data_IF_500906441408
#
_entry.id   IF_500906441408
#
_cell.length_a   1.000
_cell.length_b   1.000
_cell.length_c   1.000
_cell.angle_alpha   90.00
_cell.angle_beta   90.00
_cell.angle_gamma   90.00
#
_symmetry.space_group_name_H-M   'P 1'
#
loop_
_entity.id
_entity.type
_entity.pdbx_description
1 polymer ?
#
# COMPACT_ATOMS: atom_id res chain seq x y z
N UNK A 1 -23.20 -12.09 29.94
CA UNK A 1 -22.18 -12.27 28.44
C UNK A 1 -21.42 -11.73 28.02
N UNK A 2 -19.93 -11.98 28.47
CA UNK A 2 -18.76 -11.14 27.78
C UNK A 2 -18.65 -11.36 26.64
N UNK A 3 -19.01 -10.31 25.33
CA UNK A 3 -18.28 -10.58 24.20
C UNK A 3 -16.86 -10.76 23.84
N UNK A 4 -16.62 -12.05 23.53
CA UNK A 4 -15.06 -12.29 23.01
C UNK A 4 -15.27 -11.32 21.78
N UNK A 5 -14.13 -10.74 21.79
CA UNK A 5 -13.22 -9.68 21.06
C UNK A 5 -12.90 -10.54 20.01
N UNK A 6 -13.35 -10.17 18.81
CA UNK A 6 -12.81 -10.98 17.48
C UNK A 6 -11.39 -11.21 17.43
N UNK A 7 -11.27 -12.76 17.07
CA UNK A 7 -9.59 -12.73 16.87
C UNK A 7 -9.01 -11.88 15.72
N UNK A 8 -8.52 -10.89 16.49
CA UNK A 8 -7.74 -9.71 15.08
C UNK A 8 -7.10 -10.51 14.07
N UNK A 9 -6.56 -11.55 13.82
CA UNK A 9 -6.00 -12.33 12.70
C UNK A 9 -7.08 -12.58 11.59
N UNK A 10 -8.55 -12.83 12.02
CA UNK A 10 -9.72 -12.62 10.79
C UNK A 10 -10.27 -11.72 10.53
N UNK A 11 -10.10 -10.38 11.50
CA UNK A 11 -10.63 -8.91 10.58
C UNK A 11 -10.25 -8.55 9.35
N UNK A 12 -9.45 -9.16 9.00
CA UNK A 12 -9.35 -8.96 7.70
C UNK A 12 -9.20 -10.21 6.50
N UNK A 13 -9.81 -10.88 6.34
CA UNK A 13 -9.80 -12.14 5.65
C UNK A 13 -10.23 -12.17 4.99
N UNK A 14 -9.52 -12.61 3.63
CA UNK A 14 -10.05 -12.46 2.02
C UNK A 14 -10.50 -10.88 1.33
N UNK A 15 -9.96 -9.65 2.73
CA UNK A 15 -10.44 -8.53 1.95
C UNK A 15 -9.23 -8.27 0.93
N UNK A 16 -8.34 -8.80 0.91
CA UNK A 16 -6.66 -8.54 -0.04
C UNK A 16 -7.32 -9.57 -1.28
N UNK A 17 -7.70 -10.51 -1.55
CA UNK A 17 -8.23 -11.12 -2.43
C UNK A 17 -9.32 -10.15 -3.58
N UNK A 18 -10.37 -9.95 -2.82
CA UNK A 18 -10.98 -9.09 -3.64
C UNK A 18 -10.22 -7.79 -4.04
N UNK A 19 -9.73 -6.92 -3.47
CA UNK A 19 -8.81 -5.79 -3.69
C UNK A 19 -7.85 -6.43 -4.73
N UNK A 20 -7.23 -8.11 -5.33
CA UNK A 20 -6.38 -8.21 -6.13
C UNK A 20 -7.11 -8.60 -7.09
N UNK A 21 -8.24 -9.56 -7.20
CA UNK A 21 -8.84 -9.16 -8.31
C UNK A 21 -9.34 -8.11 -8.52
N UNK A 22 -9.79 -6.78 -8.63
CA UNK A 22 -9.77 -5.25 -8.67
C UNK A 22 -8.17 -4.52 -9.14
N UNK A 23 -7.13 -5.08 -8.72
CA UNK A 23 -6.08 -4.62 -8.99
C UNK A 23 -5.58 -5.74 -10.21
N UNK A 24 -6.10 -7.00 -10.67
CA UNK A 24 -5.48 -7.65 -11.81
C UNK A 24 -4.97 -7.22 -13.04
N UNK A 25 -5.83 -6.38 -13.51
CA UNK A 25 -5.06 -5.49 -14.63
C UNK A 25 -3.53 -4.98 -14.83
N UNK A 26 -3.88 -4.28 -13.56
CA UNK A 26 -2.99 -3.32 -13.18
C UNK A 26 -1.46 -4.00 -12.90
N UNK A 27 -1.94 -5.28 -12.05
CA UNK A 27 -0.80 -6.20 -11.86
C UNK A 27 -0.16 -6.83 -12.64
N UNK A 28 -0.94 -7.15 -13.83
CA UNK A 28 -0.70 -7.70 -15.75
C UNK A 28 0.26 -6.77 -15.80
N UNK A 29 -0.08 -5.59 -16.01
CA UNK A 29 0.78 -3.93 -16.62
C UNK A 29 2.17 -3.93 -16.12
N UNK A 30 2.23 -4.24 -14.61
CA UNK A 30 3.48 -4.27 -14.00
C UNK A 30 4.10 -5.50 -14.11
N UNK A 31 3.84 -6.31 -14.16
CA UNK A 31 4.49 -7.56 -14.46
C UNK A 31 4.88 -7.44 -16.04
N UNK A 32 4.10 -6.98 -16.89
CA UNK A 32 4.70 -7.16 -18.56
C UNK A 32 5.81 -5.76 -18.70
N UNK A 33 6.04 -5.40 -17.73
CA UNK A 33 7.14 -3.36 -17.53
C UNK A 33 8.18 -4.57 -16.91
N UNK A 34 8.33 -5.61 -16.16
CA UNK A 34 9.68 -6.19 -15.54
C UNK A 34 9.71 -7.40 -16.17
N UNK A 35 8.73 -8.05 -16.86
CA UNK A 35 8.90 -9.19 -17.92
C UNK A 35 9.93 -8.15 -18.68
N UNK A 36 9.65 -6.92 -19.67
CA UNK A 36 10.18 -6.64 -20.87
C UNK A 36 12.15 -5.69 -20.22
N UNK A 37 11.99 -5.65 -18.95
CA UNK A 37 12.87 -5.43 -18.38
C UNK A 37 14.32 -6.36 -18.51
N UNK A 38 13.54 -7.88 -18.68
CA UNK A 38 14.86 -9.00 -19.12
C UNK A 38 15.31 -9.18 -17.33
N UNK A 39 15.24 -8.50 -16.18
CA UNK A 39 15.55 -9.00 -14.96
C UNK A 39 14.24 -10.17 -13.93
N UNK A 40 15.11 -10.07 -13.10
CA UNK A 40 14.18 -11.19 -12.42
C UNK A 40 13.19 -10.16 -11.12
N UNK A 41 12.42 -10.46 -10.48
CA UNK A 41 11.45 -9.52 -9.71
C UNK A 41 12.38 -9.83 -8.41
N UNK A 42 12.66 -8.91 -7.25
CA UNK A 42 12.85 -8.83 -6.00
C UNK A 42 11.52 -9.15 -5.25
N UNK A 43 11.05 -10.19 -4.88
CA UNK A 43 9.67 -10.71 -4.35
C UNK A 43 9.49 -9.80 -2.52
N UNK A 44 8.17 -10.12 -2.51
CA UNK A 44 7.99 -9.91 -0.99
C UNK A 44 6.07 -10.33 -0.67
N UNK A 45 5.30 -9.18 -0.88
CA UNK A 45 4.00 -9.67 -0.72
C UNK A 45 2.98 -10.14 -1.55
N UNK A 46 3.30 -9.59 -3.00
CA UNK A 46 3.02 -10.00 -3.52
C UNK A 46 3.43 -11.42 -4.75
N UNK A 47 4.63 -11.13 -5.07
CA UNK A 47 5.58 -11.95 -6.15
C UNK A 47 6.62 -12.88 -5.27
N UNK A 48 6.39 -13.87 -5.65
CA UNK A 48 8.12 -14.50 -5.06
C UNK A 48 9.51 -13.99 -5.49
N UNK A 49 9.85 -14.27 -4.62
CA UNK A 49 11.90 -13.77 -4.29
C UNK A 49 12.65 -14.41 -5.24
N UNK A 50 13.10 -13.11 -6.56
CA UNK A 50 14.35 -13.34 -7.25
C UNK A 50 13.69 -14.61 -8.40
N UNK A 51 12.67 -14.19 -9.33
CA UNK A 51 11.89 -15.15 -10.07
C UNK A 51 11.63 -14.06 -11.11
N UNK A 52 11.77 -14.86 -12.19
CA UNK A 52 11.35 -14.44 -13.92
C UNK A 52 9.72 -14.41 -13.83
N UNK A 53 9.29 -13.86 -14.05
CA UNK A 53 8.13 -13.24 -13.93
C UNK A 53 7.51 -13.27 -15.63
N UNK A 54 5.92 -13.37 -16.16
CA UNK A 54 5.31 -13.05 -17.06
C UNK A 54 4.22 -11.81 -17.30
N UNK A 55 3.46 -11.02 -17.87
CA UNK A 55 2.59 -10.26 -18.13
C UNK A 55 1.47 -11.23 -17.09
N UNK A 56 1.24 -12.42 -17.55
CA UNK A 56 -0.11 -13.37 -16.35
C UNK A 56 0.60 -13.74 -15.01
N UNK A 57 2.01 -13.68 -14.82
CA UNK A 57 2.42 -14.14 -13.57
C UNK A 57 1.16 -14.05 -12.40
N UNK A 58 0.76 -14.72 -11.94
CA UNK A 58 -0.30 -14.97 -10.54
C UNK A 58 0.36 -14.08 -9.25
N UNK A 59 -0.43 -13.74 -8.34
CA UNK A 59 0.86 -13.18 -6.96
C UNK A 59 0.94 -14.72 -6.56
N UNK A 60 1.44 -14.72 -5.50
CA UNK A 60 2.20 -16.23 -4.78
C UNK A 60 1.41 -16.66 -3.78
N UNK A 61 1.03 -17.74 -3.05
CA UNK A 61 0.29 -17.92 -1.87
C UNK A 61 0.52 -17.44 -0.42
N UNK A 62 1.94 -17.61 -0.16
CA UNK A 62 2.78 -17.65 0.93
C UNK A 62 2.24 -15.99 1.35
N UNK A 63 1.92 -15.06 0.77
CA UNK A 63 1.77 -13.63 1.43
C UNK A 63 0.29 -13.65 1.52
N UNK A 64 -1.28 -14.27 1.62
CA UNK A 64 -1.60 -13.94 1.33
C UNK A 64 -2.54 -13.37 2.84
N UNK A 65 -2.02 -14.30 3.68
CA UNK A 65 -2.53 -12.97 5.37
C UNK A 65 -1.32 -11.54 5.44
N UNK A 66 -0.78 -11.76 4.99
CA UNK A 66 0.59 -10.35 5.57
C UNK A 66 -0.48 -9.27 4.43
N UNK A 67 -1.05 -10.00 2.93
CA UNK A 67 -1.82 -8.60 2.00
C UNK A 67 -3.02 -8.61 2.50
N UNK A 68 -3.61 -9.48 3.39
CA UNK A 68 -5.15 -9.04 3.90
C UNK A 68 -4.74 -7.65 5.22
N UNK A 69 -3.90 -8.23 5.93
CA UNK A 69 -2.99 -7.16 7.21
C UNK A 69 -2.99 -5.47 6.48
N UNK A 70 -2.06 -5.78 5.26
CA UNK A 70 -1.36 -4.54 4.79
C UNK A 70 -2.70 -3.99 3.96
N UNK A 71 -3.36 -4.28 3.21
CA UNK A 71 -4.45 -4.20 2.56
C UNK A 71 -5.93 -3.42 4.01
N UNK A 72 -5.98 -4.19 4.74
CA UNK A 72 -6.17 -3.72 6.05
C UNK A 72 -6.28 -2.05 6.43
N UNK A 73 -4.51 -2.55 6.24
CA UNK A 73 -4.19 -0.94 7.48
C UNK A 73 -4.42 0.18 5.96
N UNK A 74 -4.28 -0.47 4.80
CA UNK A 74 -4.26 0.76 3.59
C UNK A 74 -5.63 1.42 3.46
N UNK A 75 -6.83 0.41 3.76
CA UNK A 75 -8.14 0.77 3.89
C UNK A 75 -8.64 2.26 4.78
N UNK A 76 -8.03 2.26 5.65
CA UNK A 76 -7.95 2.80 7.19
C UNK A 76 -6.89 4.34 7.61
N UNK A 77 -5.73 3.96 6.73
CA UNK A 77 -4.73 5.17 6.62
C UNK A 77 -5.08 5.83 5.35
N UNK A 78 -4.86 7.53 5.89
CA UNK A 78 -5.06 8.86 4.53
C UNK A 78 -3.65 8.38 3.95
N UNK A 79 -2.27 8.11 4.76
CA UNK A 79 -1.30 8.23 4.15
C UNK A 79 -0.37 6.87 4.40
N UNK A 80 0.66 6.72 3.49
CA UNK A 80 0.79 5.30 3.22
C UNK A 80 2.46 5.85 2.82
N UNK A 81 3.95 5.10 3.76
CA UNK A 81 4.85 5.33 3.46
C UNK A 81 5.29 3.34 3.20
N UNK A 82 5.86 3.37 2.33
CA UNK A 82 6.62 2.09 1.97
C UNK A 82 8.37 2.29 2.10
N UNK A 83 9.11 1.69 2.63
CA UNK A 83 10.45 1.61 2.02
C UNK A 83 10.33 0.13 1.32
N UNK A 84 11.07 -0.15 0.10
CA UNK A 84 11.01 -0.92 -0.94
C UNK A 84 9.87 -0.58 -1.98
N UNK A 85 10.12 0.22 -2.68
CA UNK A 85 8.67 0.30 -3.97
C UNK A 85 9.07 -0.83 -4.49
N UNK A 86 9.98 -1.07 -5.39
CA UNK A 86 10.38 -2.20 -6.66
C UNK A 86 9.76 -1.66 -7.49
N UNK A 87 8.88 -3.19 -7.63
CA UNK A 87 8.01 -2.98 -8.63
C UNK A 87 6.27 -2.03 -8.48
N UNK A 88 6.10 -2.06 -7.40
CA UNK A 88 4.59 -1.18 -7.05
C UNK A 88 4.09 -2.40 -6.63
N UNK A 89 4.07 -3.74 -7.11
CA UNK A 89 2.49 -4.10 -6.45
C UNK A 89 1.99 -4.02 -5.34
N UNK A 90 2.70 -3.69 -4.26
CA UNK A 90 2.28 -3.60 -2.93
C UNK A 90 1.16 -2.28 -2.96
N UNK A 91 1.92 -0.83 -4.13
CA UNK A 91 1.38 0.27 -4.28
C UNK A 91 0.10 0.29 -4.94
N UNK A 92 0.18 -0.73 -5.90
CA UNK A 92 -0.80 -0.89 -6.33
C UNK A 92 -2.37 -1.95 -5.88
N UNK A 93 -2.03 -2.84 -4.44
CA UNK A 93 -3.43 -3.18 -4.02
C UNK A 93 -3.50 -2.10 -2.67
N UNK A 94 -2.33 -1.58 -2.34
CA UNK A 94 -2.98 0.15 -1.45
C UNK A 94 -3.94 0.91 -2.56
N UNK A 95 -3.22 1.48 -3.49
CA UNK A 95 -4.17 2.59 -3.60
C UNK A 95 -5.66 1.88 -4.12
N UNK A 96 -6.09 0.85 -4.85
CA UNK A 96 -6.50 0.28 -5.45
C UNK A 96 -7.53 -0.18 -4.25
N UNK A 97 -7.27 -0.12 -2.88
CA UNK A 97 -7.69 -0.86 -2.04
C UNK A 97 -8.79 0.74 -0.73
N UNK A 98 -7.99 2.03 -1.27
CA UNK A 98 -8.35 3.22 -0.86
C UNK A 98 -8.15 4.08 -1.68
N UNK A 99 -9.34 4.83 -2.30
CA UNK A 99 -9.53 5.56 -3.25
C UNK A 99 -8.87 7.21 -3.26
N UNK A 100 -8.79 7.33 -1.81
CA UNK A 100 -7.97 8.46 -1.22
C UNK A 100 -6.93 8.83 -0.60
N UNK A 101 -5.82 7.54 -0.12
CA UNK A 101 -4.84 6.85 0.03
C UNK A 101 -3.89 7.99 -0.83
N UNK A 102 -2.85 8.66 -0.21
CA UNK A 102 -2.01 9.21 -0.17
C UNK A 102 -0.49 8.30 0.04
N UNK A 103 0.38 8.02 -1.21
CA UNK A 103 1.62 6.81 -1.21
C UNK A 103 2.68 7.60 -1.48
N UNK A 104 4.01 7.36 -0.71
CA UNK A 104 4.80 7.57 -1.03
C UNK A 104 6.17 6.60 -0.68
N UNK A 105 6.74 6.10 -1.70
CA UNK A 105 7.28 5.09 -2.29
C UNK A 105 8.88 5.48 -1.79
N UNK A 106 9.42 4.70 -0.93
CA UNK A 106 11.12 4.99 -1.50
C UNK A 106 11.95 3.40 -1.58
N UNK A 107 12.97 3.77 -2.68
CA UNK A 107 13.44 2.56 -2.98
C UNK A 107 15.07 2.85 -3.87
N UNK A 108 15.87 2.27 -4.00
CA UNK A 108 17.25 2.57 -4.42
C UNK A 108 17.18 3.18 -5.93
N UNK A 109 16.11 2.55 -6.73
CA UNK A 109 15.81 2.51 -8.08
C UNK A 109 16.51 2.05 -9.18
N UNK A 110 17.67 0.81 -8.38
CA UNK A 110 18.67 0.14 -8.83
C UNK A 110 18.25 -0.93 -10.24
N UNK A 111 16.74 -1.01 -10.09
CA UNK A 111 15.98 -2.05 -10.99
C UNK A 111 15.80 -1.28 -12.40
N UNK A 112 16.06 -1.64 -13.52
CA UNK A 112 15.49 -0.72 -14.60
C UNK A 112 14.04 -1.18 -14.93
N UNK A 113 13.14 -1.82 -14.17
CA UNK A 113 11.74 -1.73 -13.98
C UNK A 113 11.04 -0.92 -12.93
N UNK A 114 11.94 -0.19 -12.59
CA UNK A 114 11.60 0.55 -11.20
C UNK A 114 10.75 2.10 -11.68
N UNK A 115 11.68 2.87 -12.01
CA UNK A 115 10.79 4.20 -12.55
C UNK A 115 9.63 3.39 -13.70
N UNK A 116 9.24 2.57 -14.70
CA UNK A 116 9.04 2.71 -15.84
C UNK A 116 7.57 1.87 -14.98
N UNK A 117 7.15 1.11 -13.85
CA UNK A 117 6.50 1.12 -13.11
C UNK A 117 5.99 1.87 -12.15
N UNK A 118 6.87 2.94 -11.29
CA UNK A 118 6.14 3.88 -11.01
C UNK A 118 5.88 5.02 -11.99
N UNK A 119 5.82 5.11 -13.06
CA UNK A 119 5.29 5.63 -14.35
C UNK A 119 3.51 5.49 -14.55
N UNK A 120 3.57 4.42 -14.74
CA UNK A 120 2.36 3.28 -14.67
C UNK A 120 1.29 3.56 -13.59
N UNK A 121 2.17 3.54 -12.54
CA UNK A 121 0.96 4.07 -11.47
C UNK A 121 0.53 5.51 -10.95
N UNK A 122 1.87 6.24 -11.40
CA UNK A 122 1.85 8.13 -11.45
C UNK A 122 0.62 8.21 -12.80
N UNK A 123 0.56 7.88 -13.49
CA UNK A 123 -0.18 7.73 -14.51
C UNK A 123 -2.05 7.40 -14.18
N UNK A 124 -1.61 6.17 -13.54
CA UNK A 124 -3.30 5.42 -13.06
C UNK A 124 -3.61 6.22 -11.86
N UNK A 125 -2.78 6.81 -11.03
CA UNK A 125 -3.42 7.20 -9.46
C UNK A 125 -2.96 8.78 -9.75
N UNK A 126 -3.45 9.60 -10.44
CA UNK A 126 -3.03 11.47 -10.72
C UNK A 126 -2.90 12.14 -9.58
N UNK A 127 -1.48 12.13 -8.91
CA UNK A 127 -1.45 13.13 -7.69
C UNK A 127 -1.41 12.23 -5.92
N UNK A 128 -1.81 10.94 -6.25
CA UNK A 128 -1.92 10.41 -5.19
C UNK A 128 -0.65 9.16 -5.09
N UNK A 129 0.85 9.47 -6.13
CA UNK A 129 2.21 8.62 -6.01
C UNK A 129 3.26 9.33 -5.90
N UNK A 130 3.91 8.90 -4.80
CA UNK A 130 5.17 9.79 -5.19
C UNK A 130 6.51 8.89 -5.42
N UNK A 131 7.05 8.65 -5.50
CA UNK A 131 8.54 7.93 -5.48
C UNK A 131 9.70 8.81 -4.97
N UNK A 132 10.85 8.18 -4.05
CA UNK A 132 12.11 8.98 -3.91
C UNK A 132 13.42 7.76 -3.90
N UNK A 133 13.73 8.33 -4.92
CA UNK A 133 15.24 7.21 -5.16
C UNK A 133 15.79 7.95 -4.14
N UNK A 134 17.24 6.49 -3.83
CA UNK A 134 18.13 6.76 -3.16
C UNK A 134 17.93 6.02 -1.82
N UNK A 135 19.21 5.71 -0.99
CA UNK A 135 19.31 5.23 0.27
C UNK A 135 18.59 5.32 1.37
N UNK A 136 17.20 5.08 1.74
CA UNK A 136 16.59 4.79 2.78
C UNK A 136 16.81 5.39 4.39
N UNK A 137 17.82 4.99 4.48
CA UNK A 137 19.14 5.49 5.89
C UNK A 137 19.32 6.42 5.34
N UNK A 138 19.41 7.33 4.79
CA UNK A 138 19.90 8.68 4.46
C UNK A 138 19.12 9.55 4.09
N UNK A 139 18.03 9.22 3.46
CA UNK A 139 16.62 10.13 3.08
C UNK A 139 15.89 10.37 4.48
N UNK A 140 15.64 9.15 4.92
CA UNK A 140 15.11 9.01 6.37
C UNK A 140 14.95 9.92 7.74
N UNK A 141 16.22 9.97 7.55
CA UNK A 141 17.59 10.10 8.68
C UNK A 141 17.66 11.74 8.45
N UNK A 142 17.07 12.45 7.10
CA UNK A 142 16.97 14.14 6.92
C UNK A 142 16.00 14.76 7.13
N UNK A 143 15.44 15.70 7.35
CA UNK A 143 14.46 16.61 7.27
C UNK A 143 13.23 15.90 6.31
N UNK A 144 13.45 14.80 5.52
CA UNK A 144 12.08 14.88 4.54
C UNK A 144 11.37 14.22 5.43
N UNK A 145 11.72 13.35 6.25
CA UNK A 145 10.99 12.24 7.41
C UNK A 145 9.71 13.46 8.25
N UNK A 146 10.76 14.09 8.29
CA UNK A 146 10.18 15.50 9.48
C UNK A 146 8.99 16.21 8.37
N UNK A 147 8.88 16.30 7.41
CA UNK A 147 8.78 17.27 6.30
C UNK A 147 7.32 16.23 6.08
N UNK A 148 7.41 15.32 5.60
CA UNK A 148 6.74 13.99 5.14
C UNK A 148 5.55 14.15 6.54
N UNK A 149 5.87 13.66 7.57
CA UNK A 149 5.58 13.44 8.91
C UNK A 149 4.46 15.23 9.03
N UNK A 150 5.05 16.31 8.86
CA UNK A 150 4.22 17.12 9.43
C UNK A 150 3.36 17.71 8.80
N UNK A 151 3.26 17.23 7.15
CA UNK A 151 2.04 17.41 5.91
C UNK A 151 1.13 16.25 6.12
N UNK A 152 1.36 15.08 7.34
CA UNK A 152 0.56 14.06 7.25
C UNK A 152 -0.47 14.78 8.51
N UNK A 153 0.09 15.64 9.47
CA UNK A 153 -0.87 16.07 10.62
C UNK A 153 -1.28 17.54 10.37
N UNK A 154 -1.03 18.05 8.75
CA UNK A 154 -1.82 19.09 8.24
C UNK A 154 -3.54 18.57 8.42
N UNK A 155 -3.97 17.43 7.95
CA UNK A 155 -4.88 17.01 7.70
C UNK A 155 -6.27 17.15 8.95
N UNK A 156 -5.13 15.99 10.21
CA UNK A 156 -6.47 16.31 11.21
C UNK A 156 -6.55 17.36 11.90
N UNK A 157 -5.99 19.03 11.00
CA UNK A 157 -6.08 20.45 11.93
C UNK A 157 -7.21 20.78 10.90
N UNK A 158 -7.84 20.35 9.76
CA UNK A 158 -8.60 20.64 8.69
C UNK A 158 -9.72 19.99 8.38
N UNK A 159 -10.09 18.87 9.22
CA UNK A 159 -11.36 18.35 8.99
C UNK A 159 -12.21 19.01 10.09
N UNK A 160 -13.62 19.21 9.89
CA UNK A 160 -14.42 19.74 10.57
C UNK A 160 -15.14 18.70 11.71
N UNK A 161 -15.31 18.48 12.74
CA UNK A 161 -15.57 17.94 13.58
C UNK A 161 -16.97 16.55 13.44
N UNK A 162 -16.74 16.16 11.87
CA UNK A 162 -17.99 14.89 11.91
C UNK A 162 -18.03 14.24 12.65
N UNK A 163 -16.34 13.49 13.12
CA UNK A 163 -16.41 12.33 13.38
C UNK A 163 -17.05 11.53 14.88
N UNK A 164 -16.51 13.27 15.70
CA UNK A 164 -17.20 12.86 16.75
C UNK A 164 -18.45 12.43 17.28
N UNK A 165 -19.27 12.74 16.38
CA UNK A 165 -20.72 12.51 16.32
C UNK A 165 -21.05 11.30 16.67
N UNK A 166 -20.12 10.28 16.04
CA UNK A 166 -20.54 8.49 15.81
C UNK A 166 -19.88 7.76 16.84
N UNK A 167 -18.94 8.19 18.00
CA UNK A 167 -18.45 7.79 19.11
C UNK A 167 -19.22 7.88 20.58
N UNK A 168 -19.99 8.77 20.31
CA UNK A 168 -20.85 9.34 21.47
C UNK A 168 -22.04 8.89 21.67
N UNK A 169 -22.75 7.90 20.52
CA UNK A 169 -24.09 7.26 20.41
C UNK A 169 -24.36 5.98 21.33
N UNK A 170 -23.06 5.37 21.83
CA UNK A 170 -23.16 4.15 22.30
C UNK A 170 -22.67 4.35 24.12
N UNK A 171 -23.58 5.89 24.60
CA UNK A 171 -23.38 6.07 25.90
C UNK A 171 -24.66 5.88 26.80
N UNK A 172 -25.42 4.61 26.42
CA UNK A 172 -26.73 4.77 27.77
C UNK A 172 -27.17 3.51 27.81
N UNK A 173 -26.71 2.81 29.00
CA UNK A 173 -27.33 1.69 30.05
C UNK A 173 -26.83 2.05 31.09
N UNK A 174 -27.75 2.61 32.33
CA UNK A 174 -27.53 3.13 32.89
C UNK A 174 -26.95 1.84 34.14
N UNK A 175 -26.55 2.35 35.35
CA UNK A 175 -26.27 2.39 36.73
C UNK A 175 -27.89 2.25 37.47
#
# INVERSE_FOLDING_TARGET
MARVAPDWRTRFDGVAERVLLSATPLLHQLNQVVASSGERIEGGLVMENDVRIDGSSSPHARGAQKRDLFVGLARVGTRMLEVGFNAGHSAALALTANPTLEYEGFDLCAHNYTARCYDLLAHRFPGRVSLTCGDSVVRLRRQEFRLWMNRSRRYDRETPDSCASCCLRCGSFLA
#
